data_IF_264539852499
#
_entry.id   IF_264539852499
#
_cell.length_a   1.000
_cell.length_b   1.000
_cell.length_c   1.000
_cell.angle_alpha   90.00
_cell.angle_beta   90.00
_cell.angle_gamma   90.00
#
_symmetry.space_group_name_H-M   'P 1'
#
loop_
_entity.id
_entity.type
_entity.pdbx_description
1 polymer ?
#
# COMPACT_ATOMS: atom_id res chain seq x y z
N UNK A 1 -5.04 6.31 23.44
CA UNK A 1 -3.77 5.11 24.09
C UNK A 1 -2.98 4.72 23.12
N UNK A 2 -2.05 5.57 22.44
CA UNK A 2 -1.00 5.06 21.36
C UNK A 2 0.11 5.06 21.81
N UNK A 3 1.30 4.46 22.42
CA UNK A 3 2.53 5.40 22.81
C UNK A 3 3.02 4.27 21.41
N UNK A 4 4.04 5.42 20.98
CA UNK A 4 5.19 5.45 20.01
C UNK A 4 6.64 5.33 20.92
N UNK A 5 6.85 4.55 21.61
CA UNK A 5 8.46 4.74 21.44
C UNK A 5 8.86 5.03 20.60
N UNK A 6 10.05 5.92 20.32
CA UNK A 6 10.95 6.42 19.20
C UNK A 6 11.86 5.83 19.62
N UNK A 7 13.00 4.46 19.17
CA UNK A 7 13.98 4.37 20.00
C UNK A 7 15.05 5.04 18.44
N UNK A 8 15.71 6.51 19.33
CA UNK A 8 16.53 6.64 18.01
C UNK A 8 17.85 5.90 18.63
N UNK A 9 18.70 5.29 17.55
CA UNK A 9 19.86 4.85 17.68
C UNK A 9 20.89 5.58 17.24
N UNK A 10 21.22 6.55 17.95
CA UNK A 10 22.65 7.10 17.50
C UNK A 10 23.50 6.17 17.21
N UNK A 11 24.21 6.47 15.91
CA UNK A 11 25.64 5.94 15.35
C UNK A 11 26.74 6.63 15.56
N UNK A 12 27.46 6.39 16.48
CA UNK A 12 28.61 7.24 16.58
C UNK A 12 29.23 7.10 15.86
N UNK A 13 29.88 7.71 15.08
CA UNK A 13 30.79 7.49 13.20
C UNK A 13 32.24 7.60 13.48
N UNK A 14 32.92 6.42 14.49
CA UNK A 14 34.27 6.14 14.65
C UNK A 14 34.86 6.64 13.15
N UNK A 15 35.52 7.59 13.20
CA UNK A 15 36.28 7.85 11.67
C UNK A 15 37.50 7.13 11.44
N UNK A 16 37.33 5.95 10.98
CA UNK A 16 38.36 5.48 10.48
C UNK A 16 38.26 5.68 8.47
N UNK A 17 39.22 6.46 8.41
CA UNK A 17 39.11 7.04 7.03
C UNK A 17 39.91 5.86 6.23
N UNK A 18 38.75 4.71 5.43
CA UNK A 18 39.37 3.94 4.32
C UNK A 18 39.57 5.26 3.18
N UNK A 19 40.28 4.50 2.52
CA UNK A 19 41.01 4.55 0.76
C UNK A 19 40.57 3.90 0.06
N UNK A 20 39.25 3.91 -0.84
CA UNK A 20 38.93 3.34 -1.94
C UNK A 20 39.60 3.46 -2.66
N UNK A 21 39.86 2.04 -3.62
CA UNK A 21 41.34 1.37 -4.68
C UNK A 21 39.85 1.49 -5.74
N UNK A 22 40.45 1.49 -7.23
CA UNK A 22 39.81 1.60 -8.46
C UNK A 22 38.75 0.59 -8.48
N UNK A 23 38.41 -0.05 -7.84
CA UNK A 23 37.21 -1.23 -8.25
C UNK A 23 36.28 -1.21 -7.24
N UNK A 24 36.50 -0.35 -6.32
CA UNK A 24 35.39 0.12 -4.99
C UNK A 24 35.46 -1.03 -3.82
N UNK A 25 36.68 -1.55 -4.24
CA UNK A 25 36.38 -2.50 -2.49
C UNK A 25 37.67 -1.18 -1.35
N UNK A 26 36.75 -1.56 -0.21
CA UNK A 26 37.42 -0.74 0.53
C UNK A 26 38.61 -1.27 1.51
N UNK A 27 39.76 -1.18 1.56
CA UNK A 27 40.51 -1.90 2.50
C UNK A 27 40.97 -1.08 3.27
N UNK A 28 40.93 -1.41 4.78
CA UNK A 28 41.90 -0.83 5.64
C UNK A 28 42.58 -0.31 5.83
N UNK A 29 43.00 1.21 6.16
CA UNK A 29 44.82 1.52 5.83
C UNK A 29 45.60 0.86 6.58
N UNK A 30 45.34 0.04 7.53
CA UNK A 30 46.46 -0.72 8.14
C UNK A 30 46.70 -1.89 6.82
N UNK A 31 45.72 -2.10 6.48
CA UNK A 31 45.98 -3.24 5.14
C UNK A 31 46.91 -2.47 4.24
N UNK A 32 46.91 -1.57 3.75
CA UNK A 32 47.82 -0.96 2.46
C UNK A 32 48.90 -0.72 3.24
N UNK A 33 49.09 -0.02 4.98
CA UNK A 33 50.34 -0.16 5.22
C UNK A 33 51.18 -1.36 5.27
N UNK A 34 50.57 -2.40 5.45
CA UNK A 34 50.77 -3.67 5.29
C UNK A 34 51.96 -4.32 4.21
N UNK A 35 50.60 -4.33 2.64
CA UNK A 35 51.87 -4.52 1.53
C UNK A 35 52.59 -3.27 1.24
N UNK A 36 52.34 -2.15 1.52
CA UNK A 36 53.32 -1.52 1.44
C UNK A 36 55.31 -1.43 1.69
N UNK A 37 55.12 -2.54 3.05
CA UNK A 37 56.02 -2.61 3.74
C UNK A 37 56.67 -4.12 3.75
N UNK A 38 56.67 -4.43 2.01
CA UNK A 38 57.27 -5.92 2.07
C UNK A 38 58.95 -5.81 1.62
N UNK A 39 59.82 -5.41 2.46
CA UNK A 39 61.39 -5.01 2.60
C UNK A 39 61.76 -7.03 2.17
N UNK A 40 62.20 -7.42 1.28
CA UNK A 40 62.83 -9.02 1.30
C UNK A 40 64.07 -9.14 2.25
N UNK A 41 64.26 -9.80 2.79
CA UNK A 41 66.03 -10.18 3.38
C UNK A 41 65.67 -11.59 2.63
N UNK A 42 67.08 -12.31 2.78
CA UNK A 42 67.81 -12.80 2.00
C UNK A 42 67.78 -14.37 2.09
N UNK A 43 68.15 -14.64 1.78
CA UNK A 43 67.85 -17.06 1.28
C UNK A 43 69.06 -17.74 2.11
N UNK A 44 68.10 -18.02 3.54
CA UNK A 44 68.77 -19.52 3.74
C UNK A 44 67.65 -20.06 4.87
N UNK A 45 67.13 -20.99 4.28
CA UNK A 45 65.47 -21.28 4.71
C UNK A 45 64.88 -22.38 3.90
N UNK A 46 65.03 -23.78 3.05
CA UNK A 46 64.27 -24.37 2.43
C UNK A 46 63.35 -24.96 3.40
N UNK A 47 64.08 -25.49 4.98
CA UNK A 47 63.05 -26.15 5.83
C UNK A 47 62.09 -25.06 6.58
N UNK A 48 62.32 -24.04 6.47
CA UNK A 48 61.16 -22.92 7.09
C UNK A 48 60.10 -22.39 6.01
N UNK A 49 60.41 -22.65 5.06
CA UNK A 49 60.00 -22.09 3.76
C UNK A 49 58.67 -23.03 3.70
N UNK A 50 58.59 -24.19 3.72
CA UNK A 50 57.85 -25.08 3.23
C UNK A 50 56.86 -25.55 4.70
N UNK A 51 57.11 -25.11 5.88
CA UNK A 51 57.03 -25.33 7.24
C UNK A 51 55.66 -24.06 7.45
N UNK A 52 56.25 -22.80 6.74
CA UNK A 52 55.22 -21.63 6.79
C UNK A 52 54.24 -21.80 5.71
N UNK A 53 54.21 -22.65 4.42
CA UNK A 53 53.31 -22.52 3.49
C UNK A 53 52.30 -23.89 3.41
N UNK A 54 52.52 -25.36 4.54
CA UNK A 54 52.01 -25.73 5.75
C UNK A 54 50.66 -25.10 6.06
N UNK A 55 51.48 -23.93 6.82
CA UNK A 55 50.46 -23.31 7.94
C UNK A 55 49.56 -22.32 7.25
N UNK A 56 49.89 -21.45 6.14
CA UNK A 56 49.15 -20.59 5.13
C UNK A 56 47.88 -21.82 4.64
N UNK A 57 48.27 -22.37 4.32
CA UNK A 57 47.17 -23.57 3.49
C UNK A 57 46.30 -24.70 4.30
N UNK A 58 46.94 -24.35 5.70
CA UNK A 58 45.70 -24.95 6.72
C UNK A 58 44.62 -23.53 7.07
N UNK A 59 45.12 -22.20 7.28
CA UNK A 59 44.91 -21.32 7.59
C UNK A 59 43.19 -20.96 6.58
N UNK A 60 43.96 -21.22 5.40
CA UNK A 60 43.18 -21.03 4.14
C UNK A 60 41.91 -21.91 3.94
N UNK A 61 42.32 -23.31 4.79
CA UNK A 61 41.45 -24.12 4.76
C UNK A 61 40.39 -23.78 5.75
N UNK A 62 40.98 -23.09 7.02
CA UNK A 62 40.09 -23.14 8.26
C UNK A 62 39.14 -21.94 7.29
N UNK A 63 39.61 -20.56 7.10
CA UNK A 63 38.93 -19.50 6.47
C UNK A 63 37.96 -19.86 5.74
N UNK A 64 37.63 -20.86 4.63
CA UNK A 64 37.33 -21.13 3.45
C UNK A 64 35.95 -21.64 4.23
N UNK A 65 36.16 -23.14 5.55
CA UNK A 65 35.22 -23.35 5.93
C UNK A 65 34.03 -22.57 6.54
N UNK A 66 34.81 -21.42 7.03
CA UNK A 66 34.07 -20.11 8.00
C UNK A 66 32.91 -19.34 7.33
N UNK A 67 33.46 -19.07 5.89
CA UNK A 67 33.17 -18.78 4.79
C UNK A 67 32.12 -19.40 4.30
N UNK A 68 32.01 -20.77 4.12
CA UNK A 68 30.71 -21.44 3.87
C UNK A 68 29.65 -21.82 5.24
N UNK A 69 30.33 -21.84 5.78
CA UNK A 69 29.21 -21.91 7.20
C UNK A 69 28.34 -20.57 7.09
N UNK A 70 29.44 -19.48 6.95
CA UNK A 70 28.42 -18.07 6.64
C UNK A 70 27.72 -18.19 5.66
N UNK A 71 27.81 -18.41 4.83
CA UNK A 71 27.18 -18.24 3.43
C UNK A 71 26.21 -19.17 3.35
N UNK A 72 25.99 -20.30 4.01
CA UNK A 72 25.07 -21.33 4.55
C UNK A 72 24.42 -20.94 5.33
N UNK A 73 24.44 -19.89 6.22
CA UNK A 73 23.38 -18.92 7.46
C UNK A 73 22.86 -18.01 6.31
N UNK A 74 23.70 -17.42 6.05
CA UNK A 74 22.90 -16.21 5.42
C UNK A 74 21.92 -16.80 4.05
N UNK A 75 22.02 -18.12 3.04
CA UNK A 75 21.22 -18.59 2.19
C UNK A 75 20.45 -18.76 3.00
N UNK A 76 20.32 -19.38 4.54
CA UNK A 76 18.92 -19.84 5.20
C UNK A 76 18.16 -19.00 5.92
N UNK A 77 18.60 -17.95 6.39
CA UNK A 77 17.95 -16.75 6.36
C UNK A 77 17.01 -16.13 5.58
N UNK A 78 17.78 -16.20 4.36
CA UNK A 78 17.53 -15.10 3.23
C UNK A 78 16.03 -15.95 2.30
N UNK A 79 16.22 -17.30 2.84
CA UNK A 79 14.88 -18.33 2.56
C UNK A 79 14.26 -18.35 2.85
N UNK A 80 13.95 -18.64 4.69
CA UNK A 80 13.38 -18.34 5.57
C UNK A 80 12.25 -16.64 5.54
N UNK A 81 13.30 -15.86 5.56
CA UNK A 81 12.58 -14.58 4.76
C UNK A 81 11.42 -14.25 3.66
N UNK A 82 11.76 -14.60 2.81
CA UNK A 82 11.51 -15.34 1.64
C UNK A 82 10.26 -15.48 1.67
N UNK A 83 10.50 -17.14 2.25
CA UNK A 83 9.33 -17.55 2.77
C UNK A 83 7.90 -17.43 3.42
N UNK A 84 8.71 -16.58 4.41
CA UNK A 84 7.64 -15.78 5.66
C UNK A 84 7.34 -14.70 5.10
N UNK A 85 7.34 -14.00 3.97
CA UNK A 85 7.09 -12.67 3.32
C UNK A 85 5.77 -13.19 2.00
N UNK A 86 6.49 -14.68 1.88
CA UNK A 86 5.46 -14.92 0.70
C UNK A 86 3.83 -15.31 1.27
N UNK A 87 4.38 -16.13 2.48
CA UNK A 87 3.25 -16.17 3.25
C UNK A 87 2.30 -14.94 3.79
N UNK A 88 3.01 -13.96 4.19
CA UNK A 88 2.27 -12.94 4.67
C UNK A 88 1.37 -12.39 3.52
N UNK A 89 2.05 -12.19 2.52
CA UNK A 89 1.30 -11.65 1.13
C UNK A 89 0.29 -12.65 0.78
N UNK A 90 0.14 -13.51 0.93
CA UNK A 90 -0.76 -14.79 0.42
C UNK A 90 -1.71 -14.36 1.79
N UNK A 91 -1.41 -14.33 3.03
CA UNK A 91 -2.63 -14.28 3.81
C UNK A 91 -2.95 -13.02 3.65
N UNK A 92 -2.25 -11.63 3.73
CA UNK A 92 -2.69 -10.73 3.28
C UNK A 92 -3.91 -10.43 2.02
N UNK A 93 -3.14 -11.14 0.88
CA UNK A 93 -4.11 -10.98 0.06
C UNK A 93 -6.06 -12.10 0.16
N UNK A 94 -5.44 -13.04 0.77
CA UNK A 94 -6.97 -13.81 0.67
C UNK A 94 -8.06 -13.05 1.65
N UNK A 95 -7.06 -12.20 2.82
CA UNK A 95 -8.19 -11.55 3.87
C UNK A 95 -8.34 -10.31 3.38
N UNK A 96 -7.88 -9.63 2.13
CA UNK A 96 -8.19 -8.84 1.25
C UNK A 96 -9.80 -8.98 0.35
N UNK A 97 -9.51 -9.89 0.29
CA UNK A 97 -10.68 -10.60 -1.17
C UNK A 97 -11.52 -11.10 -0.21
N UNK A 98 -11.61 -11.65 0.98
CA UNK A 98 -12.53 -12.12 1.60
C UNK A 98 -12.95 -10.61 2.72
N UNK A 99 -12.01 -9.31 2.69
CA UNK A 99 -13.17 -8.52 3.83
C UNK A 99 -14.01 -8.24 2.35
N UNK A 100 -13.76 -8.03 0.90
CA UNK A 100 -14.24 -7.09 0.10
C UNK A 100 -15.53 -8.08 -0.83
N UNK A 101 -15.77 -9.33 -0.15
CA UNK A 101 -16.61 -10.10 -0.51
C UNK A 101 -17.68 -9.51 0.51
N UNK A 102 -17.51 -10.00 1.95
CA UNK A 102 -17.88 -9.28 2.89
C UNK A 102 -19.17 -8.33 3.07
N UNK A 103 -18.03 -7.03 2.24
CA UNK A 103 -18.33 -5.99 2.20
C UNK A 103 -19.38 -5.34 1.03
N UNK A 104 -19.52 -6.31 0.28
CA UNK A 104 -20.37 -6.22 -1.21
C UNK A 104 -21.38 -6.80 -0.92
N UNK A 105 -21.56 -8.13 0.09
CA UNK A 105 -22.65 -8.85 0.56
C UNK A 105 -23.03 -7.88 1.12
N UNK A 106 -22.85 -7.13 2.28
CA UNK A 106 -23.26 -6.32 3.19
C UNK A 106 -24.23 -5.21 2.77
N UNK A 107 -23.53 -4.19 1.71
CA UNK A 107 -23.64 -3.73 1.14
C UNK A 107 -24.94 -4.27 0.03
N UNK A 108 -24.99 -4.99 -0.29
CA UNK A 108 -26.44 -6.11 -1.09
C UNK A 108 -27.40 -6.21 -0.40
N UNK A 109 -26.75 -6.83 0.59
CA UNK A 109 -27.96 -6.93 1.76
C UNK A 109 -29.17 -5.72 2.25
N UNK A 110 -27.71 -4.44 2.32
CA UNK A 110 -28.57 -3.31 2.96
C UNK A 110 -29.51 -2.67 1.69
N UNK A 111 -28.87 -2.61 0.51
CA UNK A 111 -29.50 -2.05 -0.43
C UNK A 111 -30.72 -3.22 -0.88
N UNK A 112 -30.57 -4.56 -0.47
CA UNK A 112 -32.26 -5.22 -0.60
C UNK A 112 -33.34 -4.99 0.31
N UNK A 113 -32.77 -4.05 1.57
CA UNK A 113 -33.61 -4.03 3.21
C UNK A 113 -34.22 -2.21 2.59
N UNK A 114 -33.25 -1.99 1.94
CA UNK A 114 -34.17 -0.44 1.33
C UNK A 114 -33.85 -0.44 -0.22
N UNK A 115 -35.64 -0.07 0.37
CA UNK A 115 -36.33 0.43 -1.68
C UNK A 115 -35.78 1.29 -2.20
N UNK A 116 -34.90 1.95 -2.83
CA UNK A 116 -34.45 2.57 -3.63
C UNK A 116 -35.93 3.20 -3.92
N UNK A 117 -35.68 4.50 -3.83
CA UNK A 117 -36.49 5.39 -4.10
C UNK A 117 -37.34 5.38 -5.68
N UNK A 118 -38.20 4.89 -5.59
CA UNK A 118 -38.71 5.22 -7.05
C UNK A 118 -39.54 6.23 -7.19
N UNK A 119 -38.74 7.47 -7.57
CA UNK A 119 -39.10 8.74 -7.72
C UNK A 119 -39.97 9.03 -9.30
N UNK A 120 -40.88 8.03 -8.80
CA UNK A 120 -42.04 8.33 -9.83
C UNK A 120 -42.23 10.35 -10.14
N UNK A 121 -42.20 10.44 -11.51
CA UNK A 121 -42.59 12.13 -11.21
C UNK A 121 -44.29 12.33 -11.07
N UNK A 122 -44.95 12.79 -10.24
CA UNK A 122 -45.86 13.11 -9.80
C UNK A 122 -46.85 13.83 -10.63
N UNK A 123 -46.42 15.15 -11.03
CA UNK A 123 -47.22 15.82 -11.88
C UNK A 123 -46.59 16.32 -13.45
N UNK A 124 -45.84 14.90 -13.74
CA UNK A 124 -45.23 14.55 -15.01
C UNK A 124 -46.29 15.42 -16.41
N UNK A 125 -47.54 14.59 -16.54
CA UNK A 125 -48.41 15.08 -17.40
C UNK A 125 -48.87 15.94 -17.53
N UNK A 126 -48.90 17.17 -16.24
CA UNK A 126 -49.49 18.60 -16.48
C UNK A 126 -48.00 19.38 -16.48
N UNK A 127 -46.94 18.92 -16.32
CA UNK A 127 -45.57 19.54 -16.24
C UNK A 127 -45.26 19.51 -17.83
N UNK A 128 -45.81 18.32 -18.90
CA UNK A 128 -45.60 18.35 -20.16
C UNK A 128 -46.68 19.35 -20.85
N UNK A 129 -48.02 19.49 -20.31
CA UNK A 129 -49.13 20.29 -20.91
C UNK A 129 -48.07 21.57 -20.70
N UNK A 130 -48.25 22.31 -19.40
CA UNK A 130 -47.48 23.80 -19.40
C UNK A 130 -46.21 24.01 -19.90
N UNK A 131 -45.62 22.84 -20.34
CA UNK A 131 -44.78 22.99 -21.54
C UNK A 131 -44.67 23.32 -22.89
N UNK A 132 -45.77 22.59 -23.07
CA UNK A 132 -46.43 22.68 -25.05
C UNK A 132 -46.93 23.98 -24.34
N UNK A 133 -47.54 24.54 -23.97
CA UNK A 133 -48.66 25.58 -24.00
C UNK A 133 -47.45 26.70 -24.10
N UNK A 134 -46.27 27.17 -23.42
CA UNK A 134 -45.37 27.83 -23.30
C UNK A 134 -44.79 27.93 -24.67
N UNK A 135 -44.23 26.70 -25.11
CA UNK A 135 -43.41 26.45 -26.50
C UNK A 135 -44.85 27.15 -27.64
N UNK A 136 -46.03 26.92 -27.29
CA UNK A 136 -46.75 27.25 -28.37
C UNK A 136 -47.38 28.48 -28.12
N UNK A 137 -47.32 29.13 -27.55
CA UNK A 137 -47.52 30.15 -26.92
C UNK A 137 -46.71 31.77 -26.39
N UNK A 138 -45.72 31.24 -26.98
CA UNK A 138 -44.15 32.02 -26.63
C UNK A 138 -44.45 33.70 -26.52
N UNK A 139 -45.26 34.28 -27.65
CA UNK A 139 -45.96 35.79 -27.20
C UNK A 139 -46.74 36.25 -26.65
N UNK A 140 -47.80 35.08 -26.09
CA UNK A 140 -49.19 34.95 -25.11
C UNK A 140 -49.18 34.03 -24.43
N UNK A 141 -48.18 34.31 -23.36
CA UNK A 141 -47.52 33.60 -21.86
C UNK A 141 -49.40 33.17 -21.37
N UNK A 142 -49.71 34.42 -21.11
CA UNK A 142 -50.82 34.39 -20.54
C UNK A 142 -52.12 33.43 -20.44
N UNK A 143 -51.85 33.00 -21.63
CA UNK A 143 -53.04 31.93 -22.13
C UNK A 143 -52.64 30.49 -21.54
N UNK A 144 -51.31 30.72 -20.97
CA UNK A 144 -51.28 29.38 -20.13
C UNK A 144 -51.37 29.32 -18.72
N UNK A 145 -52.02 30.35 -18.25
CA UNK A 145 -52.34 30.12 -16.63
C UNK A 145 -53.15 29.47 -16.00
N UNK A 146 -54.38 28.64 -17.12
CA UNK A 146 -55.22 28.02 -16.78
C UNK A 146 -53.92 26.40 -16.32
N UNK A 147 -53.27 26.26 -17.15
CA UNK A 147 -52.48 24.99 -17.23
C UNK A 147 -51.20 25.33 -16.12
N UNK A 148 -51.03 26.59 -15.72
CA UNK A 148 -50.05 27.20 -14.40
C UNK A 148 -51.03 26.31 -13.55
N UNK A 149 -51.85 26.68 -13.25
CA UNK A 149 -52.59 26.39 -12.14
C UNK A 149 -52.72 25.17 -11.55
N UNK A 150 -53.18 24.24 -12.32
CA UNK A 150 -53.42 23.08 -12.72
C UNK A 150 -52.16 21.93 -12.37
N UNK A 151 -51.04 22.39 -12.79
CA UNK A 151 -49.37 22.16 -12.48
C UNK A 151 -49.42 21.98 -10.94
N UNK A 152 -49.47 23.68 -10.70
CA UNK A 152 -49.30 23.87 -9.36
C UNK A 152 -49.90 23.83 -8.29
N UNK A 153 -50.95 23.48 -8.44
CA UNK A 153 -51.80 22.47 -7.48
C UNK A 153 -51.88 20.95 -7.56
N UNK A 154 -51.09 20.41 -8.63
CA UNK A 154 -51.00 19.34 -8.24
C UNK A 154 -49.64 18.73 -7.55
N UNK A 155 -48.61 19.80 -7.81
CA UNK A 155 -47.33 19.80 -6.67
C UNK A 155 -47.53 20.19 -5.44
N UNK A 156 -48.14 21.22 -4.93
CA UNK A 156 -48.90 21.45 -3.60
C UNK A 156 -49.94 20.52 -3.01
N UNK A 157 -50.24 19.24 -3.49
CA UNK A 157 -51.03 18.45 -3.02
C UNK A 157 -50.30 17.39 -2.99
N UNK A 158 -49.27 16.84 -3.76
CA UNK A 158 -48.14 16.51 -3.81
C UNK A 158 -47.08 16.13 -2.61
N UNK A 159 -46.84 17.42 -2.22
CA UNK A 159 -45.81 18.44 -1.45
C UNK A 159 -46.85 17.71 0.22
N UNK A 160 -48.27 18.22 0.06
CA UNK A 160 -49.10 18.22 1.57
C UNK A 160 -48.89 16.08 2.05
N UNK A 161 -49.50 15.55 0.79
CA UNK A 161 -49.28 14.27 0.93
C UNK A 161 -48.21 13.43 1.56
N UNK A 162 -47.06 13.80 0.91
CA UNK A 162 -45.83 13.54 1.20
C UNK A 162 -45.42 13.67 3.14
N UNK A 163 -45.77 15.35 3.30
CA UNK A 163 -45.81 15.63 4.57
C UNK A 163 -46.85 15.01 5.75
N UNK A 164 -47.86 14.67 5.24
CA UNK A 164 -48.56 14.16 5.95
C UNK A 164 -48.99 12.58 6.14
N UNK A 165 -47.88 11.78 5.10
CA UNK A 165 -47.92 10.33 5.42
C UNK A 165 -46.54 9.82 6.24
N UNK A 166 -46.03 11.05 7.16
CA UNK A 166 -44.59 10.31 7.67
C UNK A 166 -45.65 10.78 9.55
N UNK A 167 -46.48 10.87 9.73
CA UNK A 167 -47.21 10.49 11.30
C UNK A 167 -47.41 8.88 11.33
N UNK A 168 -46.38 8.87 12.83
CA UNK A 168 -47.00 7.37 13.31
C UNK A 168 -47.69 7.42 13.86
N UNK A 169 -49.19 7.66 14.08
CA UNK A 169 -50.21 7.46 15.09
C UNK A 169 -51.46 6.10 14.22
N UNK A 170 -51.64 5.05 14.64
CA UNK A 170 -52.26 4.07 13.96
C UNK A 170 -51.99 2.74 14.49
N UNK A 171 -51.50 2.23 15.81
CA UNK A 171 -51.48 1.11 16.27
C UNK A 171 -51.70 0.77 17.30
#
# INVERSE_FOLDING_TARGET
MGNSGSNEVTIEKDGDQFIETAEGVQLSTSLVQKMSSNKMPNESGHNSKIKQEKEVSKLLEEYQSIIDEREKQLTDLSQKWKNDLEQEKEKHKTFCDQSYEEFQRSAHETESKFKKPTLKPVCETLQQQLIDCYKNNSKQVLNCSTALKDFTQCVNKAKSSLLCENSPDGA
#
